data_IF_025785603631
#
_entry.id   IF_025785603631
#
_cell.length_a   1.000
_cell.length_b   1.000
_cell.length_c   1.000
_cell.angle_alpha   90.00
_cell.angle_beta   90.00
_cell.angle_gamma   90.00
#
_symmetry.space_group_name_H-M   'P 1'
#
loop_
_entity.id
_entity.type
_entity.pdbx_description
1 polymer ?
#
# COMPACT_ATOMS: atom_id res chain seq x y z
N UNK A 1 -10.51 44.53 -19.29
CA UNK A 1 -10.04 43.01 -18.82
C UNK A 1 -9.90 42.84 -16.91
N UNK A 2 -11.09 42.15 -16.57
CA UNK A 2 -10.98 41.85 -15.43
C UNK A 2 -9.76 40.85 -14.82
N UNK A 3 -9.15 41.23 -14.37
CA UNK A 3 -8.29 40.29 -13.22
C UNK A 3 -9.31 39.70 -12.11
N UNK A 4 -9.57 38.28 -12.94
CA UNK A 4 -10.34 37.66 -12.37
C UNK A 4 -9.61 36.83 -10.96
N UNK A 5 -9.87 37.71 -9.90
CA UNK A 5 -9.37 37.09 -8.50
C UNK A 5 -10.19 35.51 -8.74
N UNK A 6 -8.84 34.71 -8.77
CA UNK A 6 -8.84 33.11 -8.88
C UNK A 6 -9.88 32.56 -7.18
N UNK A 7 -10.47 32.42 -7.00
CA UNK A 7 -10.37 32.35 -5.41
C UNK A 7 -10.13 30.50 -5.56
N UNK A 8 -8.78 30.69 -4.11
CA UNK A 8 -8.08 29.63 -4.19
C UNK A 8 -8.92 28.83 -4.22
N UNK A 9 -8.85 27.16 -4.36
CA UNK A 9 -9.88 26.09 -4.05
C UNK A 9 -9.60 25.48 -2.53
N UNK A 10 -10.83 24.71 -1.13
CA UNK A 10 -10.52 24.31 -0.38
C UNK A 10 -9.35 23.40 -0.11
N UNK A 11 -8.88 22.97 -1.05
CA UNK A 11 -7.73 21.91 -1.30
C UNK A 11 -6.03 22.91 -1.33
N UNK A 12 -6.76 24.12 -2.55
CA UNK A 12 -5.15 24.70 -2.51
C UNK A 12 -4.97 25.34 -1.05
N UNK A 13 -5.65 26.01 -0.34
CA UNK A 13 -5.76 26.60 1.17
C UNK A 13 -5.61 25.88 2.44
N UNK A 14 -5.64 24.32 1.87
CA UNK A 14 -5.56 23.43 3.68
C UNK A 14 -3.89 23.75 4.11
N UNK A 15 -3.83 23.96 5.00
CA UNK A 15 -2.31 24.03 5.77
C UNK A 15 -2.82 22.01 6.61
N UNK A 16 -1.90 20.54 5.96
CA UNK A 16 -1.96 19.84 6.97
C UNK A 16 -1.38 20.10 8.61
N UNK A 17 -0.46 20.96 8.52
CA UNK A 17 -0.20 21.09 9.90
C UNK A 17 1.21 20.05 10.27
N UNK A 18 1.89 18.86 9.33
CA UNK A 18 2.70 17.86 9.59
C UNK A 18 4.09 18.41 9.76
N UNK A 19 4.89 18.41 10.71
CA UNK A 19 5.89 18.81 11.02
C UNK A 19 7.04 17.85 10.27
N UNK A 20 8.22 18.43 9.66
CA UNK A 20 8.98 17.24 9.31
C UNK A 20 9.59 16.34 10.56
N UNK A 21 10.19 15.20 10.32
CA UNK A 21 10.30 14.21 11.24
C UNK A 21 12.04 13.95 10.77
N UNK A 22 12.90 13.54 11.88
CA UNK A 22 13.63 12.67 11.69
C UNK A 22 13.82 12.07 12.21
N UNK A 23 15.08 10.77 11.32
CA UNK A 23 15.39 9.61 11.76
C UNK A 23 16.50 9.63 12.68
N UNK A 24 15.95 8.87 13.80
CA UNK A 24 17.61 9.18 14.77
C UNK A 24 18.89 8.37 13.72
N UNK A 25 19.03 6.83 12.85
CA UNK A 25 19.30 6.36 12.11
C UNK A 25 19.85 7.08 10.84
N UNK A 26 19.49 8.53 10.63
CA UNK A 26 19.87 8.92 8.96
C UNK A 26 18.65 10.44 8.79
N UNK A 27 19.05 10.64 7.31
CA UNK A 27 18.31 11.39 6.32
C UNK A 27 17.26 10.44 5.90
N UNK A 28 17.21 9.28 6.57
CA UNK A 28 15.71 9.09 6.03
C UNK A 28 14.10 9.09 6.37
N UNK A 29 12.81 9.00 5.63
CA UNK A 29 11.75 9.43 5.68
C UNK A 29 11.05 8.02 5.95
N UNK A 30 11.03 7.05 5.44
CA UNK A 30 10.26 5.77 5.66
C UNK A 30 10.89 5.30 6.51
N UNK A 31 9.58 4.51 7.49
CA UNK A 31 10.23 3.80 8.41
C UNK A 31 11.19 2.41 8.71
N UNK A 32 12.22 2.32 9.46
CA UNK A 32 13.03 1.00 9.60
C UNK A 32 12.43 -0.48 8.61
N UNK A 33 11.15 -0.61 8.87
CA UNK A 33 10.41 -1.57 8.55
C UNK A 33 10.54 -1.90 6.84
N UNK A 34 10.47 -0.76 6.29
CA UNK A 34 9.74 -0.52 5.30
C UNK A 34 11.39 -0.04 4.56
N UNK A 35 12.03 0.77 4.56
CA UNK A 35 13.88 0.46 4.58
C UNK A 35 14.45 -0.59 4.81
N UNK A 36 13.93 -1.56 5.44
CA UNK A 36 14.84 -2.76 5.62
C UNK A 36 14.77 -3.81 5.15
N UNK A 37 13.44 -3.96 4.06
CA UNK A 37 12.88 -5.09 3.69
C UNK A 37 13.76 -5.83 3.16
N UNK A 38 14.08 -7.14 2.50
CA UNK A 38 14.92 -7.47 1.46
C UNK A 38 14.54 -7.25 -0.01
N UNK A 39 15.33 -7.33 -0.75
CA UNK A 39 15.12 -7.14 -2.63
C UNK A 39 14.28 -8.49 -2.48
N UNK A 40 13.36 -8.68 -3.40
CA UNK A 40 12.87 -7.27 -4.36
C UNK A 40 11.88 -6.64 -3.84
N UNK A 41 11.66 -7.09 -2.46
CA UNK A 41 10.52 -6.46 -1.96
C UNK A 41 10.38 -5.13 -1.68
N UNK A 42 11.33 -4.69 -1.45
CA UNK A 42 12.06 -2.95 -1.15
C UNK A 42 11.78 -2.45 -2.11
N UNK A 43 11.36 -2.88 -3.63
CA UNK A 43 11.27 -2.34 -4.90
C UNK A 43 10.05 -2.85 -5.35
N UNK A 44 8.92 -1.73 -5.87
CA UNK A 44 7.89 -1.93 -5.96
C UNK A 44 7.88 -2.62 -7.65
N UNK A 45 8.78 -3.46 -7.81
CA UNK A 45 8.87 -3.61 -9.36
C UNK A 45 8.16 -5.19 -9.74
N UNK A 46 6.71 -5.48 -9.15
CA UNK A 46 6.03 -6.94 -10.16
C UNK A 46 6.48 -7.11 -10.94
N UNK A 47 7.27 -7.13 -12.09
CA UNK A 47 7.55 -7.83 -13.02
C UNK A 47 8.94 -8.63 -12.46
N UNK A 48 9.53 -8.23 -11.86
CA UNK A 48 10.62 -8.70 -10.89
C UNK A 48 10.04 -9.68 -9.84
N UNK A 49 9.04 -9.19 -8.93
CA UNK A 49 8.58 -10.41 -8.23
C UNK A 49 8.11 -11.19 -8.42
N UNK A 50 7.25 -11.13 -9.54
CA UNK A 50 6.28 -12.00 -10.52
C UNK A 50 7.14 -13.49 -11.17
N UNK A 51 8.19 -13.09 -11.46
CA UNK A 51 9.05 -14.09 -11.97
C UNK A 51 10.28 -14.51 -10.46
N UNK A 52 10.19 -13.86 -9.48
CA UNK A 52 10.52 -14.89 -8.27
C UNK A 52 10.32 -16.48 -7.94
N UNK A 53 11.59 -17.30 -7.96
CA UNK A 53 11.12 -18.50 -7.67
C UNK A 53 10.36 -18.91 -6.35
N UNK A 54 9.22 -19.62 -6.24
CA UNK A 54 8.59 -19.89 -4.69
C UNK A 54 9.25 -21.00 -3.88
N UNK A 55 10.56 -20.63 -3.93
CA UNK A 55 11.19 -21.78 -2.99
C UNK A 55 11.06 -21.54 -1.46
N UNK A 56 11.34 -22.62 -0.79
CA UNK A 56 11.24 -22.37 1.24
C UNK A 56 11.63 -20.96 1.14
N UNK A 57 12.90 -21.05 1.23
CA UNK A 57 13.26 -19.77 1.39
C UNK A 57 12.37 -18.22 1.08
N UNK A 58 12.57 -18.33 0.01
CA UNK A 58 11.68 -17.33 -0.63
C UNK A 58 10.15 -16.86 0.06
N UNK A 59 9.62 -18.28 0.21
CA UNK A 59 8.26 -17.88 1.49
C UNK A 59 8.81 -18.03 2.67
N UNK A 60 9.59 -18.52 3.28
CA UNK A 60 9.77 -18.00 4.79
C UNK A 60 10.24 -16.45 4.84
N UNK A 61 11.04 -15.83 3.52
CA UNK A 61 11.14 -14.57 3.53
C UNK A 61 9.90 -13.74 2.91
N UNK A 62 8.75 -13.90 2.15
CA UNK A 62 7.90 -13.57 2.15
C UNK A 62 6.74 -13.40 3.11
N UNK A 63 6.73 -14.65 3.78
CA UNK A 63 6.45 -14.68 5.52
C UNK A 63 6.42 -13.28 6.40
N UNK A 64 7.85 -13.04 6.19
CA UNK A 64 9.09 -12.54 7.37
C UNK A 64 8.35 -10.65 6.67
N UNK A 65 8.32 -10.49 5.13
CA UNK A 65 7.94 -9.56 4.98
C UNK A 65 6.56 -8.89 6.08
N UNK A 66 5.43 -9.92 5.11
CA UNK A 66 4.09 -9.50 5.05
C UNK A 66 3.90 -9.49 6.98
N UNK A 67 5.01 -10.24 7.61
CA UNK A 67 4.17 -10.25 9.49
C UNK A 67 4.84 -8.65 10.02
N UNK A 68 6.03 -8.25 9.16
CA UNK A 68 6.91 -6.91 9.54
C UNK A 68 5.76 -6.05 9.30
N UNK A 69 5.19 -6.10 8.21
CA UNK A 69 4.00 -4.89 7.94
C UNK A 69 3.14 -4.77 8.69
N UNK A 70 2.93 -6.00 8.91
CA UNK A 70 0.89 -5.83 10.51
C UNK A 70 1.49 -5.72 11.44
N UNK A 71 3.07 -5.96 11.86
CA UNK A 71 3.18 -5.98 12.96
C UNK A 71 3.50 -4.50 13.67
N UNK A 72 4.66 -3.60 12.99
CA UNK A 72 5.01 -2.23 13.04
C UNK A 72 4.06 -1.36 12.47
N UNK A 73 3.92 -0.63 13.94
CA UNK A 73 2.81 0.66 14.41
C UNK A 73 3.41 1.95 13.47
N UNK A 74 4.68 2.26 13.34
CA UNK A 74 4.82 3.31 12.38
C UNK A 74 4.66 3.38 10.93
N UNK A 75 4.24 1.77 10.57
CA UNK A 75 3.51 1.81 8.98
C UNK A 75 2.23 2.30 9.10
N UNK A 76 1.29 2.43 10.10
CA UNK A 76 0.35 3.04 10.13
C UNK A 76 0.23 4.80 11.20
N UNK A 77 0.20 5.58 10.48
CA UNK A 77 0.35 6.76 10.95
C UNK A 77 -0.38 7.63 10.91
N UNK A 78 -1.64 8.31 11.70
CA UNK A 78 -2.41 9.39 11.32
C UNK A 78 -2.13 10.17 10.63
N UNK A 79 -2.59 9.98 9.48
CA UNK A 79 -2.51 10.84 8.14
C UNK A 79 -3.31 11.53 7.61
N UNK A 80 -3.39 13.14 7.93
CA UNK A 80 -4.49 14.05 7.66
C UNK A 80 -5.14 14.29 6.87
N UNK A 81 -6.04 14.37 6.44
CA UNK A 81 -7.11 13.86 5.44
C UNK A 81 -7.34 15.75 4.75
N UNK A 82 -7.18 15.60 3.57
CA UNK A 82 -7.56 16.67 2.72
C UNK A 82 -8.91 17.44 2.02
N UNK A 83 -9.04 18.17 2.11
CA UNK A 83 -10.52 18.27 2.24
C UNK A 83 -10.95 17.93 0.80
N UNK A 84 -12.42 17.25 0.80
CA UNK A 84 -12.97 17.16 -0.28
C UNK A 84 -12.80 18.22 -1.38
N UNK A 85 -12.34 18.12 -2.86
CA UNK A 85 -12.28 16.63 -3.61
C UNK A 85 -11.71 15.88 -3.86
N UNK A 86 -10.70 15.50 -3.43
CA UNK A 86 -9.97 14.57 -3.77
C UNK A 86 -8.68 14.93 -4.50
N UNK A 87 -8.83 16.10 -5.48
CA UNK A 87 -7.93 16.16 -6.42
C UNK A 87 -6.49 16.15 -5.59
N UNK A 88 -6.46 16.72 -4.04
CA UNK A 88 -4.74 16.77 -3.70
C UNK A 88 -4.58 15.14 -3.34
N UNK A 89 -5.48 13.89 -3.15
CA UNK A 89 -4.84 12.86 -3.11
C UNK A 89 -4.08 12.06 -4.79
N UNK A 90 -4.90 12.91 -5.70
CA UNK A 90 -4.02 12.42 -6.77
C UNK A 90 -2.79 12.90 -6.94
N UNK A 91 -2.79 14.13 -6.39
CA UNK A 91 -1.69 14.71 -7.02
C UNK A 91 -0.31 14.26 -5.55
N UNK A 92 -0.75 13.83 -5.01
CA UNK A 92 0.18 13.00 -3.72
C UNK A 92 0.84 11.57 -4.66
N UNK A 93 -0.67 10.99 -5.08
CA UNK A 93 -0.40 9.99 -6.08
C UNK A 93 0.75 10.34 -6.85
N UNK A 94 0.89 11.42 -7.89
CA UNK A 94 1.35 11.73 -9.06
C UNK A 94 3.38 11.91 -8.32
N UNK A 95 3.12 13.10 -6.94
CA UNK A 95 4.51 12.82 -6.03
C UNK A 95 5.06 11.58 -6.12
N UNK A 96 4.72 10.96 -5.59
CA UNK A 96 4.68 9.48 -4.88
C UNK A 96 5.66 8.51 -6.22
N UNK A 97 4.90 8.40 -7.47
CA UNK A 97 5.40 8.18 -8.38
C UNK A 97 6.52 8.32 -8.85
N UNK A 98 6.84 10.28 -8.70
CA UNK A 98 8.31 10.37 -8.75
C UNK A 98 9.25 10.18 -7.87
N UNK A 99 8.72 9.98 -6.62
CA UNK A 99 9.66 9.46 -5.30
C UNK A 99 10.07 8.15 -5.52
N UNK A 100 8.93 7.10 -6.61
CA UNK A 100 9.49 5.77 -6.35
C UNK A 100 10.59 5.96 -8.11
N UNK A 101 10.35 6.57 -9.26
CA UNK A 101 11.11 6.88 -10.13
C UNK A 101 12.56 6.88 -10.29
N UNK A 102 12.77 8.32 -8.91
CA UNK A 102 13.61 8.73 -8.67
C UNK A 102 14.47 7.79 -7.18
N UNK A 103 14.26 7.50 -6.73
CA UNK A 103 14.56 6.62 -5.43
C UNK A 103 13.90 5.11 -5.63
N UNK A 104 13.90 4.62 -6.40
CA UNK A 104 13.37 2.95 -6.57
C UNK A 104 13.05 2.02 -5.42
N UNK A 105 14.38 2.30 -4.70
CA UNK A 105 14.25 1.57 -3.35
C UNK A 105 13.63 2.05 -2.30
N UNK A 106 12.96 1.63 -1.18
CA UNK A 106 12.75 2.29 0.02
C UNK A 106 13.85 2.50 1.17
N UNK A 107 14.69 2.11 0.72
CA UNK A 107 16.32 2.47 1.46
C UNK A 107 16.45 3.66 0.63
N UNK A 108 16.52 3.98 -0.37
CA UNK A 108 16.83 5.08 -0.82
C UNK A 108 15.79 6.60 -0.77
N UNK A 109 15.42 6.48 -0.07
CA UNK A 109 13.83 7.61 0.28
C UNK A 109 14.30 8.48 1.37
N UNK A 110 15.15 9.31 0.59
CA UNK A 110 15.51 10.21 1.76
C UNK A 110 15.03 11.69 1.91
N UNK A 111 15.21 12.85 3.05
CA UNK A 111 14.66 13.87 2.97
C UNK A 111 15.81 14.97 2.01
N UNK A 112 16.87 14.64 1.60
CA UNK A 112 17.52 15.18 0.70
C UNK A 112 17.18 15.16 -0.57
N UNK A 113 16.72 13.89 -0.77
CA UNK A 113 16.40 13.19 -2.21
C UNK A 113 15.08 13.57 -2.72
N UNK A 114 14.44 13.85 -1.83
CA UNK A 114 12.40 14.48 -1.48
C UNK A 114 13.12 16.22 -2.26
N UNK A 115 14.10 17.18 -1.26
CA UNK A 115 13.97 18.12 -1.33
C UNK A 115 15.05 18.43 -2.96
N UNK A 116 15.23 17.11 -3.19
CA UNK A 116 16.07 17.85 -4.68
C UNK A 116 14.44 17.42 -5.66
N UNK A 117 13.76 16.56 -5.80
CA UNK A 117 12.79 16.04 -6.30
C UNK A 117 11.67 17.61 -6.12
N UNK A 118 11.72 17.88 -4.83
CA UNK A 118 10.68 19.23 -4.84
C UNK A 118 11.10 20.32 -5.61
N UNK A 119 12.55 21.16 -5.58
CA UNK A 119 13.24 21.93 -5.97
C UNK A 119 13.10 21.70 -7.49
N UNK A 120 13.05 20.63 -8.44
CA UNK A 120 13.05 20.32 -9.57
C UNK A 120 11.65 20.67 -10.14
N UNK A 121 10.87 20.51 -8.76
CA UNK A 121 9.45 20.46 -9.32
C UNK A 121 8.72 22.15 -8.72
N UNK A 122 9.20 22.73 -8.38
CA UNK A 122 9.10 24.25 -8.58
C UNK A 122 10.38 24.81 -9.91
N UNK A 123 11.35 23.98 -10.16
CA UNK A 123 11.81 25.20 -11.19
C UNK A 123 11.39 24.44 -13.09
N UNK A 124 9.75 23.67 -12.56
CA UNK A 124 8.89 23.75 -13.80
C UNK A 124 8.49 25.20 -14.53
N UNK A 125 8.30 25.09 -15.71
CA UNK A 125 7.59 26.01 -16.55
C UNK A 125 6.19 26.24 -15.98
N UNK A 126 5.59 25.19 -16.12
CA UNK A 126 3.81 25.41 -15.44
C UNK A 126 4.05 24.17 -14.61
N UNK A 127 4.00 25.07 -13.04
CA UNK A 127 3.48 23.92 -11.86
C UNK A 127 2.13 24.35 -12.02
N UNK A 128 1.19 23.45 -11.91
CA UNK A 128 -0.23 24.00 -11.30
C UNK A 128 -0.69 24.47 -10.00
N UNK A 129 -1.43 24.69 -9.37
CA UNK A 129 -1.48 25.10 -8.19
C UNK A 129 -1.10 24.11 -6.56
N UNK A 130 -2.01 23.06 -7.37
CA UNK A 130 -1.98 21.54 -6.19
C UNK A 130 -0.72 21.07 -6.57
N UNK A 131 0.19 20.94 -7.43
CA UNK A 131 1.33 20.28 -7.36
C UNK A 131 2.04 21.68 -6.68
N UNK A 132 2.29 22.81 -6.79
CA UNK A 132 2.76 23.39 -5.73
C UNK A 132 2.54 23.43 -4.81
N UNK A 133 0.88 23.49 -4.08
CA UNK A 133 0.71 23.10 -3.06
C UNK A 133 1.28 21.81 -2.24
N UNK A 134 1.31 20.84 -2.86
CA UNK A 134 2.49 19.52 -2.31
C UNK A 134 3.67 20.04 -2.30
N UNK A 135 4.52 20.85 -3.09
CA UNK A 135 6.08 21.04 -3.24
C UNK A 135 5.81 21.76 -2.13
N UNK A 136 4.86 22.53 -1.12
CA UNK A 136 5.05 23.80 0.07
C UNK A 136 5.02 22.52 1.13
N UNK A 137 3.61 21.75 1.16
CA UNK A 137 3.91 20.64 2.00
C UNK A 137 3.90 18.84 1.86
N UNK A 138 5.10 19.21 1.69
CA UNK A 138 5.62 17.61 1.26
C UNK A 138 5.74 16.90 2.45
N UNK A 139 5.62 17.13 3.31
CA UNK A 139 5.76 16.18 4.69
C UNK A 139 4.30 15.45 4.74
N UNK A 140 3.18 15.92 4.64
CA UNK A 140 1.93 15.05 4.79
C UNK A 140 1.95 14.39 3.43
N UNK A 141 2.86 14.36 2.11
CA UNK A 141 2.90 13.56 0.80
C UNK A 141 3.54 12.43 1.56
N UNK A 142 4.64 13.02 1.59
CA UNK A 142 5.62 11.41 2.31
C UNK A 142 4.88 10.83 3.38
N UNK A 143 4.00 11.57 4.80
CA UNK A 143 3.59 11.15 5.56
C UNK A 143 2.29 9.42 4.67
N UNK A 144 1.92 10.23 4.04
CA UNK A 144 0.65 9.95 3.16
C UNK A 144 1.13 8.45 2.20
N UNK A 145 2.64 8.55 1.80
CA UNK A 145 3.19 7.53 1.35
C UNK A 145 3.36 6.08 2.29
N UNK A 146 3.69 6.35 3.18
CA UNK A 146 4.14 5.04 4.13
C UNK A 146 2.60 3.64 4.14
N UNK A 147 1.35 4.32 4.80
CA UNK A 147 0.35 3.23 4.63
C UNK A 147 0.60 2.82 3.15
N UNK A 148 0.29 3.60 1.95
CA UNK A 148 0.42 3.03 0.63
C UNK A 148 1.46 1.89 0.22
N UNK A 149 2.65 2.03 0.95
CA UNK A 149 3.91 1.12 0.13
C UNK A 149 3.55 0.30 0.98
N UNK A 150 3.27 0.56 2.23
CA UNK A 150 2.54 -0.82 3.16
C UNK A 150 1.80 -2.12 2.36
N UNK A 151 0.80 -1.12 2.00
CA UNK A 151 -0.47 -2.25 1.11
C UNK A 151 -0.09 -2.68 -0.29
N UNK A 152 0.95 -1.77 -0.95
CA UNK A 152 1.41 -2.36 -2.21
C UNK A 152 2.59 -3.56 -2.08
N UNK A 153 3.10 -3.38 -1.07
CA UNK A 153 4.13 -4.24 -0.77
C UNK A 153 3.49 -5.89 -0.42
N UNK A 154 2.38 -5.84 0.48
CA UNK A 154 1.32 -6.91 0.93
C UNK A 154 0.73 -7.43 -0.12
N UNK A 155 0.46 -6.67 -1.06
CA UNK A 155 -0.73 -6.69 -2.55
C UNK A 155 0.27 -7.87 -3.23
N UNK A 156 2.11 -7.05 -3.49
CA UNK A 156 2.72 -8.01 -4.01
C UNK A 156 3.27 -9.51 -3.99
N UNK A 157 3.20 -9.27 -2.11
CA UNK A 157 3.59 -10.30 -1.44
C UNK A 157 2.30 -11.64 -1.64
N UNK A 158 1.01 -10.92 -1.69
CA UNK A 158 0.59 -11.99 -1.63
C UNK A 158 -0.28 -12.33 -3.13
N UNK A 159 -0.01 -11.67 -4.60
CA UNK A 159 -0.38 -11.87 -5.75
C UNK A 159 0.85 -12.99 -6.10
N UNK A 160 1.97 -12.76 -5.30
CA UNK A 160 2.87 -13.56 -5.52
C UNK A 160 2.82 -15.42 -5.03
N UNK A 161 2.37 -15.30 -4.19
CA UNK A 161 2.46 -16.39 -3.33
C UNK A 161 0.76 -17.62 -4.54
N UNK A 162 -0.15 -16.78 -4.59
CA UNK A 162 -1.38 -17.01 -5.44
C UNK A 162 -1.08 -17.62 -6.26
N UNK A 163 0.43 -17.69 -7.32
CA UNK A 163 0.88 -17.65 -8.32
C UNK A 163 1.23 -18.88 -8.40
N UNK A 164 1.32 -19.81 -6.88
CA UNK A 164 2.13 -21.02 -7.00
C UNK A 164 1.26 -21.98 -7.41
N UNK A 165 1.47 -23.02 -8.28
CA UNK A 165 0.86 -24.29 -8.22
C UNK A 165 -0.44 -25.01 -7.59
N UNK A 166 0.04 -24.52 -6.50
CA UNK A 166 -0.28 -25.39 -5.05
C UNK A 166 -0.68 -24.47 -3.86
N UNK A 167 -0.98 -23.32 -3.77
CA UNK A 167 -1.09 -22.78 -2.65
C UNK A 167 -1.57 -22.95 -1.87
N UNK A 168 -2.15 -24.01 -1.59
CA UNK A 168 -2.44 -25.10 -0.57
C UNK A 168 -1.46 -25.62 0.59
N UNK A 169 -0.26 -25.55 -0.02
CA UNK A 169 1.06 -25.71 0.66
C UNK A 169 1.36 -24.83 1.93
N UNK A 170 0.75 -23.27 1.62
CA UNK A 170 1.07 -22.02 2.52
C UNK A 170 0.32 -21.95 3.82
N UNK A 171 -0.88 -22.44 3.68
CA UNK A 171 -2.21 -22.39 4.43
C UNK A 171 -2.30 -22.76 5.95
N UNK A 172 -0.99 -23.45 5.97
CA UNK A 172 -0.44 -22.89 7.68
C UNK A 172 -0.33 -21.83 8.57
N UNK A 173 0.24 -20.82 7.54
CA UNK A 173 0.29 -19.45 8.32
C UNK A 173 -0.60 -18.69 7.43
N UNK A 174 -0.59 -19.06 6.13
CA UNK A 174 -1.11 -17.83 5.25
C UNK A 174 -2.68 -17.37 5.67
N UNK A 175 -3.45 -18.12 6.05
CA UNK A 175 -5.09 -17.99 6.26
C UNK A 175 -4.85 -17.00 7.35
N UNK A 176 -3.93 -17.22 8.46
CA UNK A 176 -4.24 -16.17 9.63
C UNK A 176 -3.85 -15.02 9.28
N UNK A 177 -2.80 -15.00 8.44
CA UNK A 177 -2.04 -13.47 7.83
C UNK A 177 -2.84 -12.84 7.17
N UNK A 178 -3.32 -13.28 5.95
CA UNK A 178 -4.35 -12.95 5.29
C UNK A 178 -5.43 -12.62 5.38
N UNK A 179 -6.18 -13.11 6.33
CA UNK A 179 -7.77 -12.74 7.46
C UNK A 179 -6.98 -11.54 8.09
N UNK A 180 -6.09 -11.34 8.74
CA UNK A 180 -5.49 -10.02 9.49
C UNK A 180 -5.33 -9.23 8.75
N UNK A 181 -4.33 -9.22 7.55
CA UNK A 181 -4.18 -8.16 6.49
C UNK A 181 -5.77 -7.44 6.21
N UNK A 182 -6.53 -8.47 5.44
CA UNK A 182 -7.83 -7.65 5.50
C UNK A 182 -8.71 -6.95 6.21
N UNK A 183 -8.31 -7.38 7.75
CA UNK A 183 -9.09 -7.07 8.67
C UNK A 183 -8.52 -4.92 8.74
N UNK A 184 -6.84 -5.12 8.69
CA UNK A 184 -6.16 -4.32 8.76
C UNK A 184 -6.10 -2.86 7.38
N UNK A 185 -7.07 -3.73 6.25
CA UNK A 185 -6.59 -2.83 5.00
C UNK A 185 -5.31 -2.76 4.68
N UNK A 186 -4.55 -3.74 4.33
CA UNK A 186 -3.20 -3.98 4.08
C UNK A 186 -3.12 -5.38 2.92
N UNK A 187 -3.20 -5.10 1.69
CA UNK A 187 -3.09 -5.84 0.32
C UNK A 187 -4.33 -6.44 0.13
N UNK A 188 -5.29 -6.17 0.77
CA UNK A 188 -6.74 -6.57 1.09
C UNK A 188 -7.28 -7.40 -0.03
N UNK A 189 -7.11 -7.23 -1.13
CA UNK A 189 -7.77 -7.65 -2.46
C UNK A 189 -7.05 -9.15 -2.83
N UNK A 190 -5.70 -8.91 -2.66
CA UNK A 190 -4.89 -10.05 -2.72
C UNK A 190 -4.81 -10.91 -1.75
N UNK A 191 -5.07 -10.67 -0.87
CA UNK A 191 -5.19 -11.30 -0.10
C UNK A 191 -6.47 -12.32 0.32
N UNK A 192 -7.35 -11.85 -0.21
CA UNK A 192 -8.74 -11.95 -0.65
C UNK A 192 -8.72 -13.29 -1.82
N UNK A 193 -7.98 -12.78 -2.42
CA UNK A 193 -7.89 -13.50 -3.96
C UNK A 193 -6.78 -15.28 -3.11
N UNK A 194 -5.61 -14.73 -2.48
CA UNK A 194 -4.97 -15.91 -1.78
C UNK A 194 -5.70 -17.32 -0.91
N UNK A 195 -6.86 -16.39 -0.25
CA UNK A 195 -8.16 -16.61 0.58
C UNK A 195 -8.88 -17.92 -0.06
N UNK A 196 -9.06 -17.27 -1.24
CA UNK A 196 -10.10 -18.04 -2.56
C UNK A 196 -9.26 -19.31 -3.10
N UNK A 197 -8.01 -18.78 -3.57
CA UNK A 197 -6.59 -19.80 -3.79
C UNK A 197 -6.20 -20.81 -3.33
N UNK A 198 -6.11 -20.89 -1.84
CA UNK A 198 -5.55 -21.63 -0.45
C UNK A 198 -6.85 -22.82 -0.79
N UNK A 199 -8.20 -22.55 -1.29
CA UNK A 199 -9.44 -23.60 -1.11
C UNK A 199 -9.55 -24.58 0.11
N UNK A 200 -9.03 -24.30 1.36
CA UNK A 200 -8.79 -24.88 2.39
C UNK A 200 -10.06 -24.30 3.25
N UNK A 201 -10.27 -25.71 4.04
CA UNK A 201 -11.92 -25.17 5.09
C UNK A 201 -11.40 -23.98 5.93
N UNK A 202 -10.67 -24.09 6.23
CA UNK A 202 -10.12 -22.79 7.00
C UNK A 202 -10.12 -21.44 6.31
N UNK A 203 -9.29 -21.50 4.99
CA UNK A 203 -9.66 -20.28 4.40
C UNK A 203 -10.89 -19.84 3.80
N UNK A 204 -11.63 -20.98 3.06
CA UNK A 204 -13.06 -20.50 3.48
C UNK A 204 -13.72 -19.91 4.83
N UNK A 205 -13.87 -20.66 6.00
CA UNK A 205 -14.19 -19.89 6.96
C UNK A 205 -13.55 -18.55 7.44
N UNK A 206 -12.26 -18.05 7.06
CA UNK A 206 -12.05 -16.61 6.73
C UNK A 206 -12.62 -16.34 6.32
N UNK A 207 -13.16 -16.17 5.14
CA UNK A 207 -13.61 -15.43 3.83
C UNK A 207 -15.04 -15.36 4.58
N UNK A 208 -15.61 -16.70 5.10
CA UNK A 208 -17.12 -16.55 5.60
C UNK A 208 -17.31 -15.26 6.58
N UNK A 209 -16.11 -14.96 7.67
CA UNK A 209 -15.99 -14.19 8.53
C UNK A 209 -15.58 -12.39 8.28
N UNK A 210 -15.36 -13.06 6.83
CA UNK A 210 -14.53 -10.95 6.03
C UNK A 210 -15.73 -10.76 5.36
N UNK A 211 -17.00 -11.90 4.99
CA UNK A 211 -17.59 -10.84 4.32
C UNK A 211 -18.74 -10.66 5.02
N UNK A 212 -19.14 -10.69 6.47
CA UNK A 212 -20.05 -9.85 7.30
C UNK A 212 -19.57 -8.57 8.06
N UNK A 213 -18.49 -7.91 6.79
CA UNK A 213 -17.55 -6.85 7.31
C UNK A 213 -16.96 -7.23 8.96
N UNK A 214 -15.66 -7.17 9.27
CA UNK A 214 -15.14 -7.02 10.03
C UNK A 214 -14.77 -5.82 11.01
N UNK A 215 -14.22 -5.93 11.76
CA UNK A 215 -14.05 -4.02 13.01
C UNK A 215 -12.30 -4.00 11.94
N UNK A 216 -12.19 -3.32 12.57
CA UNK A 216 -10.93 -2.01 12.30
C UNK A 216 -11.45 -1.70 10.89
N UNK A 217 -10.31 -1.11 10.00
CA UNK A 217 -10.00 -0.51 8.72
C UNK A 217 -10.42 -1.18 7.60
N UNK A 218 -11.23 -2.65 7.86
CA UNK A 218 -11.65 -2.73 6.33
C UNK A 218 -12.58 -2.35 5.88
N UNK A 219 -12.78 -1.87 4.64
CA UNK A 219 -14.27 -1.62 4.05
C UNK A 219 -15.01 -2.04 3.85
N UNK A 220 -16.38 -1.64 3.20
CA UNK A 220 -17.29 -2.39 2.84
C UNK A 220 -16.83 -3.43 1.49
N UNK A 221 -16.28 -2.54 0.74
CA UNK A 221 -15.84 -3.24 -0.44
C UNK A 221 -14.87 -5.05 -0.15
N UNK A 222 -14.02 -4.44 0.41
CA UNK A 222 -13.61 -5.98 1.26
C UNK A 222 -14.16 -6.98 1.29
N UNK A 223 -15.44 -6.59 2.17
CA UNK A 223 -16.73 -7.86 2.77
C UNK A 223 -17.54 -8.13 1.34
N UNK A 224 -17.97 -7.25 0.26
CA UNK A 224 -18.66 -7.67 -0.95
C UNK A 224 -17.45 -8.54 -1.56
N UNK A 225 -16.05 -8.28 -1.66
CA UNK A 225 -15.26 -8.65 -2.52
C UNK A 225 -14.84 -10.34 -1.62
N UNK A 226 -14.86 -10.10 -0.35
CA UNK A 226 -14.98 -11.82 0.02
C UNK A 226 -16.13 -12.84 0.25
N UNK A 227 -17.09 -12.36 -0.12
CA UNK A 227 -18.67 -12.68 -0.20
C UNK A 227 -18.73 -13.04 -1.66
N UNK A 228 -17.68 -12.36 -2.75
CA UNK A 228 -17.72 -12.34 -4.15
C UNK A 228 -16.91 -13.99 -4.57
N UNK A 229 -15.86 -14.16 -3.54
CA UNK A 229 -15.39 -15.45 -3.48
C UNK A 229 -15.57 -16.33 -3.08
N UNK A 230 -17.02 -16.51 -1.91
CA UNK A 230 -17.01 -17.35 -1.59
C UNK A 230 -18.15 -17.98 -2.64
N UNK A 231 -18.66 -17.04 -3.15
CA UNK A 231 -19.68 -17.61 -4.75
C UNK A 231 -19.27 -18.61 -5.65
N UNK A 232 -17.84 -17.81 -5.74
CA UNK A 232 -17.15 -18.42 -6.81
C UNK A 232 -16.66 -19.75 -6.41
N UNK A 233 -16.15 -19.65 -5.59
CA UNK A 233 -15.90 -21.91 -4.91
C UNK A 233 -17.44 -22.10 -4.78
N UNK A 234 -18.11 -21.91 -4.23
CA UNK A 234 -19.63 -23.04 -4.27
C UNK A 234 -19.95 -23.26 -5.43
N UNK A 235 -19.90 -22.62 -6.54
CA UNK A 235 -20.22 -22.88 -8.17
C UNK A 235 -19.34 -23.60 -8.43
N UNK A 236 -18.08 -23.43 -8.16
CA UNK A 236 -16.46 -24.47 -8.65
C UNK A 236 -16.88 -26.26 -8.08
N UNK A 237 -17.52 -25.75 -6.83
CA UNK A 237 -18.05 -27.43 -6.55
C UNK A 237 -19.16 -27.86 -6.83
N UNK A 238 -19.70 -27.10 -7.31
CA UNK A 238 -21.09 -28.16 -8.16
C UNK A 238 -21.12 -28.50 -9.43
N UNK A 239 -20.35 -27.74 -10.21
CA UNK A 239 -19.59 -28.72 -11.90
C UNK A 239 -18.55 -29.99 -11.59
N UNK A 240 -18.51 -30.03 -10.26
CA UNK A 240 -17.66 -31.22 -10.45
C UNK A 240 -17.99 -32.52 -9.62
N UNK A 241 -19.36 -32.18 -9.43
CA UNK A 241 -20.35 -32.89 -8.94
C UNK A 241 -21.09 -33.78 -9.78
#
# INVERSE_FOLDING_TARGET
>A
MSESDTELSAEEMWDPQVARWRDPEGDYVLPRALRSLPQPWDEGDWDRIGDLPRTGERVAEARQVVTELLEDPELAPDVPQPPSPGLLRHVWEEFHQAVGERMPRMSQVTWAGVDELVREWRGRERLYPLQRHVADHVEVAILAMIPRLRDDTADSVFRWLTLDSDPGRFADWAVDTAERCVIEDIGADAAIELLGALGSPEARAALERLSVKPGGPASWDNAEAAQGRLFDLGNGEAERS
#
